data_IF_354066201177
#
_entry.id   IF_354066201177
#
_cell.length_a   1.000
_cell.length_b   1.000
_cell.length_c   1.000
_cell.angle_alpha   90.00
_cell.angle_beta   90.00
_cell.angle_gamma   90.00
#
_symmetry.space_group_name_H-M   'P 1'
#
loop_
_entity.id
_entity.type
_entity.pdbx_description
1 polymer ?
#
# COMPACT_ATOMS: atom_id res chain seq x y z
N UNK A 1 -25.01 -32.80 14.44
CA UNK A 1 -25.26 -31.89 13.37
C UNK A 1 -24.56 -29.93 13.49
N UNK A 2 -23.20 -30.34 14.40
CA UNK A 2 -22.73 -29.54 14.00
C UNK A 2 -22.80 -27.70 13.58
N UNK A 3 -22.61 -26.92 14.56
CA UNK A 3 -23.38 -25.63 14.30
C UNK A 3 -21.47 -25.35 14.31
N UNK A 4 -20.41 -25.70 15.05
CA UNK A 4 -19.40 -26.04 14.93
C UNK A 4 -18.72 -25.85 13.30
N UNK A 5 -18.93 -26.73 12.35
CA UNK A 5 -18.94 -26.76 10.88
C UNK A 5 -19.57 -25.75 10.05
N UNK A 6 -20.87 -25.19 10.19
CA UNK A 6 -21.28 -24.21 9.88
C UNK A 6 -20.30 -22.83 10.41
N UNK A 7 -20.01 -22.61 11.38
CA UNK A 7 -19.53 -21.57 11.52
C UNK A 7 -18.37 -21.21 11.08
N UNK A 8 -17.73 -22.33 11.21
CA UNK A 8 -16.31 -22.59 10.26
C UNK A 8 -16.28 -22.42 8.30
N UNK A 9 -17.55 -22.68 7.75
CA UNK A 9 -17.75 -22.99 6.61
C UNK A 9 -17.88 -21.08 6.39
N UNK A 10 -18.77 -20.50 7.14
CA UNK A 10 -19.72 -19.57 7.22
C UNK A 10 -18.24 -18.43 7.30
N UNK A 11 -17.21 -18.54 8.37
CA UNK A 11 -15.65 -17.53 8.62
C UNK A 11 -14.73 -17.69 7.39
N UNK A 12 -15.15 -19.21 7.08
CA UNK A 12 -14.35 -19.04 5.31
C UNK A 12 -14.79 -18.41 4.37
N UNK A 13 -16.20 -18.34 4.00
CA UNK A 13 -17.34 -17.24 3.72
C UNK A 13 -17.05 -16.19 3.23
N UNK A 14 -16.92 -15.97 4.73
CA UNK A 14 -16.98 -14.19 5.04
C UNK A 14 -15.40 -13.99 5.43
N UNK A 15 -14.08 -14.71 4.35
CA UNK A 15 -12.67 -13.89 4.69
C UNK A 15 -12.50 -13.29 3.74
N UNK A 16 -13.06 -11.61 4.08
CA UNK A 16 -12.71 -10.86 3.17
C UNK A 16 -11.31 -10.76 2.59
N UNK A 17 -11.11 -10.67 1.04
CA UNK A 17 -10.12 -11.00 0.12
C UNK A 17 -9.56 -9.25 0.55
N UNK A 18 -8.04 -9.62 0.78
CA UNK A 18 -7.91 -7.75 1.02
C UNK A 18 -6.27 -7.82 -0.25
N UNK A 19 -5.84 -6.64 -0.63
CA UNK A 19 -4.79 -6.76 -1.09
C UNK A 19 -3.74 -5.90 -0.01
N UNK A 20 -2.23 -6.36 0.57
CA UNK A 20 -1.21 -5.36 0.26
C UNK A 20 -0.57 -4.63 -0.75
N UNK A 21 -0.40 -3.71 -1.03
CA UNK A 21 0.44 -2.97 -1.88
C UNK A 21 2.00 -2.75 -1.28
N UNK A 22 2.97 -2.78 -1.59
CA UNK A 22 4.21 -2.25 -1.17
C UNK A 22 5.29 -1.95 -1.92
N UNK A 23 5.31 -0.63 -1.56
CA UNK A 23 6.40 0.22 -2.98
C UNK A 23 7.71 0.81 -1.84
N UNK A 24 8.73 0.80 -2.26
CA UNK A 24 10.00 1.07 -1.57
C UNK A 24 9.79 2.89 -1.36
N UNK A 25 9.61 3.63 -2.63
CA UNK A 25 9.59 4.99 -2.39
C UNK A 25 7.76 5.41 -2.80
N UNK A 26 7.57 6.97 -2.57
CA UNK A 26 6.36 7.19 -3.09
C UNK A 26 6.08 7.52 -4.54
N UNK A 27 5.70 6.65 -5.34
CA UNK A 27 4.67 6.30 -6.69
C UNK A 27 4.95 5.17 -7.35
N UNK A 28 5.50 4.24 -6.44
CA UNK A 28 6.50 2.98 -6.88
C UNK A 28 4.73 2.09 -7.27
N UNK A 29 3.82 2.31 -6.01
CA UNK A 29 3.07 1.53 -6.01
C UNK A 29 1.58 1.97 -7.43
N UNK A 30 1.48 3.18 -7.84
CA UNK A 30 0.95 3.96 -8.61
C UNK A 30 1.60 3.77 -9.93
N UNK A 31 2.63 3.74 -9.88
CA UNK A 31 3.55 3.77 -11.55
C UNK A 31 3.09 1.55 -11.83
N UNK A 32 3.82 1.64 -10.93
CA UNK A 32 4.11 -0.27 -11.00
C UNK A 32 2.65 -1.22 -11.27
N UNK A 33 1.35 -0.42 -10.48
CA UNK A 33 0.30 -1.56 -10.46
C UNK A 33 -1.08 -0.76 -10.07
N UNK A 34 -0.91 0.55 -10.31
CA UNK A 34 -2.18 1.37 -10.56
C UNK A 34 -3.66 1.04 -11.24
N UNK A 35 -3.66 0.58 -12.42
CA UNK A 35 -4.12 0.12 -12.88
C UNK A 35 -5.15 -0.92 -12.41
N UNK A 36 -4.31 -2.04 -12.05
CA UNK A 36 -4.63 -3.27 -11.42
C UNK A 36 -5.08 -2.93 -10.03
N UNK A 37 -4.35 -2.18 -9.14
CA UNK A 37 -5.65 -1.86 -7.97
C UNK A 37 -6.59 -0.72 -8.15
N UNK A 38 -6.82 -0.18 -9.21
CA UNK A 38 -8.27 0.61 -9.41
C UNK A 38 -9.30 -0.87 -9.69
N UNK A 39 -8.90 -0.99 -10.90
CA UNK A 39 -10.10 -2.24 -11.33
C UNK A 39 -10.35 -3.27 -9.84
N UNK A 40 -9.25 -3.89 -9.44
CA UNK A 40 -9.63 -4.58 -8.21
C UNK A 40 -10.92 -3.58 -7.13
N UNK A 41 -10.45 -2.54 -6.45
CA UNK A 41 -10.99 -1.25 -6.04
C UNK A 41 -12.82 -1.39 -6.08
N UNK A 42 -12.66 -1.61 -7.87
CA UNK A 42 -14.02 -1.59 -8.26
C UNK A 42 -14.57 -2.82 -7.96
N UNK A 43 -14.05 -4.03 -7.59
CA UNK A 43 -14.56 -4.99 -7.58
C UNK A 43 -14.99 -5.46 -6.18
N UNK A 44 -14.99 -4.41 -4.83
CA UNK A 44 -15.07 -4.36 -3.35
C UNK A 44 -13.87 -5.04 -2.99
N UNK A 45 -12.82 -5.18 -3.67
CA UNK A 45 -11.59 -5.94 -2.74
C UNK A 45 -11.02 -4.67 -1.90
N UNK A 46 -10.07 -4.95 -0.57
CA UNK A 46 -9.89 -4.38 0.56
C UNK A 46 -8.67 -3.80 -0.11
N UNK A 47 -7.85 -2.60 0.17
CA UNK A 47 -6.95 -2.63 -0.70
C UNK A 47 -6.27 -1.74 0.73
N UNK A 48 -4.89 -2.20 1.31
CA UNK A 48 -3.78 -1.25 2.33
C UNK A 48 -2.74 -0.59 1.07
N UNK A 49 -2.01 -0.09 1.49
CA UNK A 49 -0.69 0.11 0.84
C UNK A 49 0.10 1.08 1.96
N UNK A 50 1.65 0.43 1.45
CA UNK A 50 2.87 0.58 2.53
C UNK A 50 3.47 1.60 1.36
N UNK A 51 4.20 2.42 1.99
CA UNK A 51 5.45 3.07 1.18
C UNK A 51 6.36 3.18 2.14
N UNK A 52 7.61 2.78 2.28
CA UNK A 52 8.65 2.10 3.36
C UNK A 52 9.27 4.00 3.63
N UNK A 53 10.06 4.61 2.32
CA UNK A 53 10.66 5.37 2.47
C UNK A 53 10.14 6.90 1.91
N UNK A 54 10.49 7.99 2.58
CA UNK A 54 9.94 9.58 2.20
C UNK A 54 10.11 9.75 0.67
N UNK A 55 11.30 9.29 0.00
CA UNK A 55 11.32 9.70 -1.40
C UNK A 55 12.11 10.88 -1.80
N UNK A 56 12.80 11.09 0.00
CA UNK A 56 13.62 12.99 -0.43
C UNK A 56 14.64 12.77 -1.52
N UNK A 57 15.56 11.89 -1.87
CA UNK A 57 16.87 11.99 -3.04
C UNK A 57 16.03 11.91 -4.14
N UNK A 58 14.85 11.59 -4.14
CA UNK A 58 14.52 11.81 -5.90
C UNK A 58 14.25 13.07 -6.40
N UNK A 59 13.96 14.27 -5.39
CA UNK A 59 13.42 15.43 -5.89
C UNK A 59 14.17 16.75 -5.32
N UNK A 60 14.24 17.87 -5.67
CA UNK A 60 15.43 18.88 -5.98
C UNK A 60 14.15 19.89 -5.15
N UNK A 61 13.95 20.02 -3.83
CA UNK A 61 13.40 20.98 -3.28
C UNK A 61 12.40 20.49 -1.89
N UNK A 62 11.84 21.17 -1.42
CA UNK A 62 10.84 20.73 0.08
C UNK A 62 9.64 20.28 -0.94
N UNK A 63 9.44 18.96 -1.29
CA UNK A 63 7.91 18.44 -1.49
C UNK A 63 7.22 17.75 -0.72
N UNK A 64 6.59 17.55 0.13
CA UNK A 64 5.86 16.59 0.98
C UNK A 64 5.35 15.26 -0.39
N UNK A 65 6.11 14.30 -1.02
CA UNK A 65 6.14 12.88 -1.81
C UNK A 65 5.06 12.71 -1.03
N UNK A 66 4.62 12.45 0.59
CA UNK A 66 3.98 11.34 1.29
C UNK A 66 2.60 11.98 0.90
N UNK A 67 2.60 13.39 0.73
CA UNK A 67 1.02 13.76 0.34
C UNK A 67 0.59 13.46 -1.11
N UNK A 68 1.65 13.66 -2.02
CA UNK A 68 1.17 12.95 -3.12
C UNK A 68 0.89 11.67 -3.44
N UNK A 69 1.61 10.76 -2.78
CA UNK A 69 1.11 9.56 -3.05
C UNK A 69 0.22 9.21 -2.18
N UNK A 70 -0.42 9.97 -0.98
CA UNK A 70 -1.78 9.66 -0.45
C UNK A 70 -2.51 9.93 -1.44
N UNK A 71 -2.86 11.17 -2.18
CA UNK A 71 -3.88 11.93 -2.99
C UNK A 71 -3.79 10.44 -4.09
N UNK A 72 -3.05 10.02 -4.64
CA UNK A 72 -3.06 9.43 -6.20
C UNK A 72 -3.38 8.09 -5.60
N UNK A 73 -3.37 7.21 -4.48
CA UNK A 73 -3.77 6.01 -3.81
C UNK A 73 -5.15 5.92 -3.17
N UNK A 74 -5.14 7.07 -2.76
CA UNK A 74 -6.64 7.68 -2.81
C UNK A 74 -7.91 7.72 -4.24
N UNK A 75 -7.21 7.91 -4.86
CA UNK A 75 -8.07 8.52 -6.60
C UNK A 75 -7.95 6.94 -6.77
N UNK A 76 -7.13 5.82 -6.90
CA UNK A 76 -7.20 4.61 -7.04
C UNK A 76 -7.88 3.92 -6.32
N UNK A 77 -8.63 3.72 -5.15
CA UNK A 77 -9.83 3.71 -4.28
C UNK A 77 -8.81 2.62 -3.64
N UNK A 78 -7.74 3.05 -3.18
CA UNK A 78 -6.91 2.41 -2.37
C UNK A 78 -7.59 2.81 -0.69
N UNK A 79 -7.76 1.52 0.26
CA UNK A 79 -8.50 1.87 1.47
C UNK A 79 -7.77 2.59 2.81
N UNK A 80 -6.34 2.59 2.78
CA UNK A 80 -5.47 2.17 3.81
C UNK A 80 -3.66 2.70 3.42
N UNK A 81 -3.08 3.74 3.50
CA UNK A 81 -2.20 4.20 3.07
C UNK A 81 -0.81 4.20 4.30
N UNK A 82 -0.26 3.50 4.75
CA UNK A 82 0.73 3.66 5.39
C UNK A 82 2.25 4.17 5.30
N UNK A 83 2.51 4.86 6.12
CA UNK A 83 4.12 5.76 5.44
C UNK A 83 4.89 5.20 6.57
N UNK A 84 6.29 4.40 6.05
CA UNK A 84 6.73 4.06 7.37
C UNK A 84 8.06 5.12 7.82
N UNK A 85 8.15 6.35 6.92
CA UNK A 85 9.09 7.33 6.87
C UNK A 85 10.34 6.82 7.09
N UNK A 86 11.03 6.15 6.92
CA UNK A 86 12.51 5.14 6.22
C UNK A 86 12.82 6.18 5.25
N UNK A 87 14.22 6.06 5.86
CA UNK A 87 15.47 7.09 5.03
C UNK A 87 15.38 6.33 4.03
N UNK A 88 16.00 7.69 2.90
CA UNK A 88 15.66 7.10 1.74
C UNK A 88 16.83 6.73 0.75
N UNK A 89 17.53 5.77 0.38
CA UNK A 89 18.92 5.56 -0.17
C UNK A 89 19.97 6.15 1.18
N UNK A 90 20.48 5.63 1.65
CA UNK A 90 21.12 5.52 3.01
C UNK A 90 22.74 6.35 1.92
N UNK A 91 22.83 7.75 2.41
CA UNK A 91 24.54 7.96 1.87
C UNK A 91 25.53 8.18 2.57
N UNK A 92 25.64 6.87 3.22
CA UNK A 92 27.26 6.83 3.80
C UNK A 92 26.85 4.95 4.22
N UNK A 93 27.52 4.43 3.76
CA UNK A 93 28.28 3.07 3.96
C UNK A 93 29.42 3.59 4.64
N UNK A 94 29.52 3.91 5.66
CA UNK A 94 30.79 4.15 6.63
C UNK A 94 30.91 2.59 7.08
N UNK A 95 31.90 1.90 5.87
CA UNK A 95 32.34 0.22 6.95
C UNK A 95 33.48 1.13 8.03
N UNK A 96 33.03 0.40 9.22
CA UNK A 96 33.96 0.36 10.21
C UNK A 96 34.72 -0.26 10.11
#
# INVERSE_FOLDING_TARGET
>A
MDKVLDSAILSSANKRKGILAIGAHPDDIELGCGASLARLAQKGIYIATVVMTTGNSGVDGIIDRHEESRNALKILGCHQTIHLNFADTPRSFTAQ
#
